data_IF_635489487739
#
_entry.id   IF_635489487739
#
_cell.length_a   1.000
_cell.length_b   1.000
_cell.length_c   1.000
_cell.angle_alpha   90.00
_cell.angle_beta   90.00
_cell.angle_gamma   90.00
#
_symmetry.space_group_name_H-M   'P 1'
#
loop_
_entity.id
_entity.type
_entity.pdbx_description
1 polymer ?
#
# COMPACT_ATOMS: atom_id res chain seq x y z
N UNK A 1 0.92 7.30 -9.83
CA UNK A 1 1.16 5.48 -9.81
C UNK A 1 2.18 4.95 -9.77
N UNK A 2 2.69 5.19 -10.78
CA UNK A 2 4.02 4.12 -10.96
C UNK A 2 4.91 4.56 -9.42
N UNK A 3 5.22 5.91 -8.64
CA UNK A 3 6.10 5.99 -7.77
C UNK A 3 5.64 5.20 -6.05
N UNK A 4 3.84 4.82 -6.15
CA UNK A 4 3.47 4.17 -5.35
C UNK A 4 3.42 2.69 -5.13
N UNK A 5 3.60 2.51 -6.61
CA UNK A 5 3.98 0.83 -6.79
C UNK A 5 5.02 0.49 -6.84
N UNK A 6 6.26 1.38 -6.84
CA UNK A 6 7.62 1.18 -6.45
C UNK A 6 7.96 1.24 -5.03
N UNK A 7 7.13 2.13 -4.47
CA UNK A 7 7.47 2.33 -2.41
C UNK A 7 6.71 1.19 -1.96
N UNK A 8 5.21 0.90 -2.53
CA UNK A 8 4.64 -0.32 -1.37
C UNK A 8 5.53 -1.94 -2.49
N UNK A 9 6.09 -1.87 -3.02
CA UNK A 9 6.18 -3.00 -3.39
C UNK A 9 7.41 -3.26 -2.69
N UNK A 10 8.38 -2.39 -2.88
CA UNK A 10 9.71 -2.00 -1.86
C UNK A 10 10.04 -2.41 -0.69
N UNK A 11 8.77 -1.72 -0.15
CA UNK A 11 8.45 -2.16 1.60
C UNK A 11 8.25 -3.39 1.50
N UNK A 12 7.12 -4.35 0.75
CA UNK A 12 6.75 -5.22 0.93
C UNK A 12 7.67 -6.44 0.94
N UNK A 13 8.35 -6.33 0.24
CA UNK A 13 9.94 -6.84 0.11
C UNK A 13 10.50 -6.76 1.02
N UNK A 14 11.02 -6.13 1.16
CA UNK A 14 11.95 -5.56 2.27
C UNK A 14 10.93 -6.28 3.70
N UNK A 15 10.48 -5.82 4.30
CA UNK A 15 9.25 -6.50 5.27
C UNK A 15 9.51 -8.32 5.01
N UNK A 16 9.31 -8.58 3.74
CA UNK A 16 9.83 -9.92 3.76
C UNK A 16 10.89 -10.61 3.91
N UNK A 17 12.04 -10.00 3.64
CA UNK A 17 13.51 -10.15 4.00
C UNK A 17 13.88 -9.56 5.70
N UNK A 18 13.45 -9.20 5.67
CA UNK A 18 13.42 -8.62 7.47
C UNK A 18 12.80 -9.27 8.52
N UNK A 19 12.20 -10.30 8.37
CA UNK A 19 11.68 -11.02 8.81
C UNK A 19 12.71 -11.76 9.43
N UNK A 20 14.19 -12.60 9.18
CA UNK A 20 15.14 -13.18 9.36
C UNK A 20 15.72 -12.16 10.65
N UNK A 21 15.47 -10.75 10.44
CA UNK A 21 15.72 -9.85 11.49
C UNK A 21 15.12 -9.77 13.27
N UNK A 22 14.31 -10.54 13.08
CA UNK A 22 13.39 -10.48 14.31
C UNK A 22 13.97 -11.58 15.64
N UNK A 23 13.69 -11.35 16.74
CA UNK A 23 14.33 -12.28 17.17
C UNK A 23 13.53 -12.85 17.92
N UNK A 24 12.46 -13.69 16.91
CA UNK A 24 12.06 -15.35 16.99
C UNK A 24 11.94 -16.47 15.72
N UNK A 25 11.13 -17.19 16.00
CA UNK A 25 11.80 -18.47 15.11
C UNK A 25 11.23 -17.83 13.54
N UNK A 26 11.78 -18.12 12.94
CA UNK A 26 11.76 -17.41 11.36
C UNK A 26 10.54 -18.63 10.85
N UNK A 27 10.28 -19.59 10.73
CA UNK A 27 9.04 -20.51 10.13
C UNK A 27 8.04 -19.82 10.95
N UNK A 28 7.88 -19.88 12.28
CA UNK A 28 6.76 -19.24 13.28
C UNK A 28 6.40 -17.96 12.54
N UNK A 29 7.29 -17.21 12.82
CA UNK A 29 6.45 -15.66 12.27
C UNK A 29 6.34 -15.64 10.63
N UNK A 30 7.12 -16.18 9.90
CA UNK A 30 6.75 -16.52 8.57
C UNK A 30 5.36 -17.14 8.35
N UNK A 31 5.00 -18.33 9.16
CA UNK A 31 3.66 -18.34 8.98
C UNK A 31 2.77 -17.84 9.43
N UNK A 32 2.63 -16.91 10.77
CA UNK A 32 1.63 -15.97 11.37
C UNK A 32 1.55 -15.10 10.33
N UNK A 33 2.55 -14.68 9.75
CA UNK A 33 2.80 -13.25 8.80
C UNK A 33 1.88 -13.79 7.30
N UNK A 34 2.56 -14.78 7.33
CA UNK A 34 1.67 -15.18 5.66
C UNK A 34 -0.62 -15.77 5.81
N UNK A 35 -0.70 -16.14 7.31
CA UNK A 35 -1.92 -16.00 7.16
C UNK A 35 -2.43 -14.72 7.35
N UNK A 36 -1.65 -13.46 8.21
CA UNK A 36 -2.20 -12.27 8.20
C UNK A 36 -2.34 -11.01 6.79
N UNK A 37 -1.16 -11.93 5.75
CA UNK A 37 -1.20 -11.34 4.33
C UNK A 37 -2.53 -12.15 3.31
N UNK A 38 -3.11 -13.60 3.78
CA UNK A 38 -4.27 -13.98 3.16
C UNK A 38 -5.40 -12.82 4.00
N UNK A 39 -5.57 -13.03 5.14
CA UNK A 39 -6.83 -12.21 6.05
C UNK A 39 -6.81 -10.65 5.26
N UNK A 40 -5.88 -9.94 4.70
CA UNK A 40 -5.78 -8.48 4.61
C UNK A 40 -6.20 -8.41 3.47
N UNK A 41 -5.70 -9.43 2.10
CA UNK A 41 -6.41 -9.33 0.77
C UNK A 41 -7.95 -9.67 0.93
N UNK A 42 -8.10 -10.65 1.33
CA UNK A 42 -9.97 -11.04 1.82
C UNK A 42 -10.44 -9.56 2.93
N UNK A 43 -10.14 -8.90 3.47
CA UNK A 43 -10.80 -7.85 4.23
C UNK A 43 -10.32 -7.12 3.26
N UNK A 44 -9.40 -6.60 2.94
CA UNK A 44 -9.50 -5.63 1.26
C UNK A 44 -10.71 -5.72 0.23
N UNK A 45 -10.53 -6.78 -0.44
CA UNK A 45 -11.80 -7.09 -1.40
C UNK A 45 -13.01 -7.10 -0.28
N UNK A 46 -13.42 -7.44 0.75
CA UNK A 46 -14.71 -7.61 0.99
C UNK A 46 -14.90 -5.86 1.24
N UNK A 47 -14.19 -4.79 1.80
CA UNK A 47 -14.19 -3.82 2.53
C UNK A 47 -14.26 -2.64 1.34
N UNK A 48 -12.91 -2.44 0.64
CA UNK A 48 -13.13 -1.83 -0.61
C UNK A 48 -14.41 -0.81 -1.09
N UNK A 49 -15.51 -2.26 -1.54
CA UNK A 49 -16.81 -1.35 -2.24
C UNK A 49 -17.57 -0.59 -1.30
N UNK A 50 -17.22 -0.75 0.43
CA UNK A 50 -18.24 -0.26 1.18
C UNK A 50 -17.70 1.01 1.46
N UNK A 51 -16.19 0.73 1.93
CA UNK A 51 -15.53 2.07 2.42
C UNK A 51 -15.28 3.02 1.49
N UNK A 52 -15.29 2.58 -0.01
CA UNK A 52 -14.46 3.49 -0.65
C UNK A 52 -12.73 2.88 -0.94
N UNK A 53 -12.45 2.90 -2.40
CA UNK A 53 -10.57 2.91 -2.90
C UNK A 53 -9.84 4.07 -1.78
N UNK A 54 -10.55 5.30 -2.05
CA UNK A 54 -9.93 6.21 -1.23
C UNK A 54 -9.55 6.27 0.31
N UNK A 55 -10.29 6.15 1.04
CA UNK A 55 -10.49 5.95 2.71
C UNK A 55 -9.75 4.64 2.99
N UNK A 56 -9.55 3.80 2.48
CA UNK A 56 -8.92 2.23 2.54
C UNK A 56 -7.67 2.24 1.96
N UNK A 57 -6.78 3.35 0.72
CA UNK A 57 -5.85 3.31 0.83
C UNK A 57 -5.05 4.11 2.01
N UNK A 58 -5.47 5.61 2.06
CA UNK A 58 -4.97 5.98 3.40
C UNK A 58 -5.06 5.56 4.91
N UNK A 59 -6.01 4.63 4.89
CA UNK A 59 -6.49 3.88 6.16
C UNK A 59 -5.04 2.68 6.43
N UNK A 60 -4.70 2.21 5.28
CA UNK A 60 -3.64 0.88 5.17
C UNK A 60 -2.09 1.62 5.17
N UNK A 61 -2.04 2.88 4.80
CA UNK A 61 -1.19 3.93 4.49
C UNK A 61 -0.61 4.03 6.06
N UNK A 62 -1.53 4.81 6.57
CA UNK A 62 -1.23 5.07 7.97
C UNK A 62 -0.73 4.04 9.01
N UNK A 63 -1.93 2.85 8.74
CA UNK A 63 -1.43 1.92 9.40
C UNK A 63 -0.28 1.28 9.03
N UNK A 64 0.38 1.23 8.11
CA UNK A 64 1.59 0.68 7.63
C UNK A 64 2.83 1.01 8.40
N UNK A 65 2.54 2.93 8.72
CA UNK A 65 3.49 3.53 8.91
C UNK A 65 3.47 3.33 10.59
N UNK A 66 2.73 3.03 11.31
CA UNK A 66 2.02 2.66 12.68
C UNK A 66 2.98 1.73 12.81
N UNK A 67 2.61 0.80 12.04
CA UNK A 67 3.20 -0.73 12.29
C UNK A 67 4.47 -0.91 12.33
N UNK A 68 5.27 -0.38 10.83
CA UNK A 68 6.57 -0.74 10.88
C UNK A 68 7.24 0.21 11.99
N UNK A 69 7.41 1.55 12.65
CA UNK A 69 7.83 2.33 13.70
C UNK A 69 7.31 1.46 14.83
N UNK A 70 6.35 0.79 15.24
CA UNK A 70 6.55 -0.43 16.46
C UNK A 70 7.56 -1.37 16.15
N UNK A 71 7.68 -1.78 14.80
CA UNK A 71 8.63 -2.63 14.83
C UNK A 71 10.29 -2.31 14.49
N UNK A 72 10.79 -0.89 15.01
CA UNK A 72 11.42 -0.38 15.54
C UNK A 72 11.92 -0.49 16.97
N UNK A 73 10.86 -0.42 17.17
CA UNK A 73 10.79 -0.45 18.96
C UNK A 73 11.26 -1.81 19.55
N UNK A 74 11.11 -3.06 18.55
CA UNK A 74 11.21 -4.11 19.14
C UNK A 74 12.97 -4.17 19.60
N UNK A 75 13.69 -4.73 20.98
CA UNK A 75 14.65 -4.87 21.52
C UNK A 75 14.51 -6.61 21.57
N UNK A 76 15.91 -6.70 21.81
CA UNK A 76 16.21 -8.71 22.08
C UNK A 76 15.38 -8.79 23.43
N UNK A 77 14.97 -8.21 24.44
CA UNK A 77 14.24 -8.80 25.38
C UNK A 77 13.05 -8.50 25.07
N UNK A 78 12.01 -8.44 24.58
CA UNK A 78 11.16 -8.36 23.69
C UNK A 78 10.41 -9.73 23.66
N UNK A 79 9.01 -9.79 24.08
CA UNK A 79 8.55 -11.23 24.30
C UNK A 79 8.30 -11.46 22.64
N UNK A 80 8.38 -12.54 22.28
CA UNK A 80 8.13 -13.37 20.98
C UNK A 80 6.77 -13.18 20.64
N UNK A 81 5.94 -13.06 21.46
CA UNK A 81 4.38 -12.89 20.96
C UNK A 81 4.43 -11.25 21.02
N UNK A 82 4.83 -10.53 20.85
CA UNK A 82 4.74 -9.03 20.47
C UNK A 82 5.70 -8.60 19.44
N UNK A 83 6.92 -9.38 19.47
CA UNK A 83 7.74 -9.51 17.94
C UNK A 83 6.49 -10.15 17.01
N UNK A 84 6.05 -11.12 16.81
CA UNK A 84 5.13 -11.71 16.06
C UNK A 84 3.72 -10.64 15.63
N UNK A 85 3.39 -9.97 16.75
CA UNK A 85 1.89 -9.32 16.81
C UNK A 85 2.58 -7.80 15.51
N UNK A 86 3.51 -7.57 16.09
CA UNK A 86 4.04 -5.82 15.37
C UNK A 86 4.48 -6.21 13.64
N UNK A 87 5.15 -7.65 13.41
CA UNK A 87 5.44 -7.53 12.33
C UNK A 87 4.74 -8.20 11.42
N UNK A 88 3.26 -9.28 11.94
CA UNK A 88 2.22 -9.28 11.20
C UNK A 88 0.97 -8.42 10.97
N UNK A 89 0.87 -7.60 11.89
CA UNK A 89 0.48 -5.98 11.93
C UNK A 89 1.10 -5.46 10.61
N UNK A 90 2.32 -5.27 10.26
CA UNK A 90 2.81 -4.30 9.50
C UNK A 90 2.78 -4.89 8.09
N UNK A 91 3.15 -6.39 8.25
CA UNK A 91 2.72 -7.09 6.91
C UNK A 91 1.22 -6.77 6.40
N UNK A 92 0.14 -7.53 7.08
CA UNK A 92 -1.26 -7.01 7.12
C UNK A 92 -1.28 -5.73 6.25
N UNK A 93 -0.93 -4.60 6.89
CA UNK A 93 -1.11 -3.57 6.05
C UNK A 93 -0.60 -3.00 5.19
N UNK A 94 0.30 -3.48 4.20
CA UNK A 94 1.30 -3.60 3.60
C UNK A 94 0.51 -4.14 2.73
N UNK A 95 0.00 -5.69 2.60
CA UNK A 95 -0.89 -6.43 1.95
C UNK A 95 -2.20 -5.48 1.77
N UNK A 96 -3.00 -5.27 2.49
CA UNK A 96 -3.82 -4.71 2.21
C UNK A 96 -3.76 -3.51 1.10
N UNK A 97 -3.09 -2.70 1.57
CA UNK A 97 -2.24 -1.40 0.51
C UNK A 97 -2.39 -2.03 -0.82
N UNK A 98 -1.37 -3.03 -1.33
CA UNK A 98 -1.25 -3.29 -2.25
C UNK A 98 -2.43 -4.07 -2.93
N UNK A 99 -2.96 -4.88 -2.33
CA UNK A 99 -4.90 -5.07 -2.62
C UNK A 99 -5.71 -4.18 -3.38
N UNK A 100 -5.38 -3.09 -2.25
CA UNK A 100 -6.53 -1.66 -2.88
C UNK A 100 -5.40 -1.07 -3.90
N UNK A 101 -3.92 -0.85 -4.14
CA UNK A 101 -3.51 -0.46 -5.44
C UNK A 101 -3.89 -1.10 -6.60
N UNK A 102 -3.82 -2.49 -6.61
CA UNK A 102 -4.48 -2.81 -7.79
C UNK A 102 -6.28 -2.51 -8.42
N UNK A 103 -7.07 -2.51 -6.92
CA UNK A 103 -7.90 -2.37 -7.48
C UNK A 103 -8.56 -0.69 -7.74
N UNK A 104 -7.25 -0.46 -7.18
CA UNK A 104 -7.26 1.32 -8.16
C UNK A 104 -6.59 1.35 -9.10
N UNK A 105 -5.82 0.95 -9.40
CA UNK A 105 -4.84 1.04 -10.83
C UNK A 105 -6.17 0.51 -11.66
N UNK A 106 -7.29 -0.69 -11.81
CA UNK A 106 -7.87 -1.31 -12.72
C UNK A 106 -8.82 -0.29 -12.83
N UNK A 107 -9.30 0.93 -11.65
CA UNK A 107 -10.33 1.71 -12.13
C UNK A 107 -9.62 2.74 -12.41
N UNK A 108 -8.52 3.35 -12.64
CA UNK A 108 -7.82 4.46 -13.39
C UNK A 108 -7.76 3.99 -14.50
N UNK A 109 -7.67 3.04 -15.40
CA UNK A 109 -6.55 2.73 -16.25
C UNK A 109 -8.28 2.14 -16.95
N UNK A 110 -8.51 2.59 -18.69
CA UNK A 110 -9.11 1.55 -19.46
C UNK A 110 -8.51 0.44 -20.24
N UNK A 111 -9.15 -1.13 -20.23
CA UNK A 111 -8.79 -1.93 -20.46
C UNK A 111 -7.68 -2.03 -21.12
N UNK A 112 -7.72 -1.23 -22.70
CA UNK A 112 -6.71 -1.27 -23.55
C UNK A 112 -5.47 -0.82 -22.77
N UNK A 113 -5.27 -0.26 -22.48
CA UNK A 113 -4.03 0.53 -21.56
C UNK A 113 -3.60 0.00 -20.52
N UNK A 114 -4.75 -0.44 -20.08
CA UNK A 114 -4.14 -1.51 -17.96
C UNK A 114 -2.81 -2.18 -18.22
N UNK A 115 -3.11 -3.55 -19.21
CA UNK A 115 -1.97 -4.52 -19.50
C UNK A 115 -0.56 -3.72 -19.56
N UNK A 116 -0.45 -2.94 -20.33
CA UNK A 116 1.05 -1.84 -20.31
C UNK A 116 1.36 -1.24 -19.37
N UNK A 117 0.13 -0.33 -18.72
CA UNK A 117 0.62 0.34 -17.82
C UNK A 117 0.96 -0.14 -16.47
N UNK A 118 0.41 -1.50 -15.91
CA UNK A 118 0.47 -2.23 -15.15
C UNK A 118 2.13 -2.79 -15.21
N UNK A 119 2.62 -3.71 -16.24
CA UNK A 119 3.57 -4.47 -16.95
C UNK A 119 5.01 -3.20 -16.39
N UNK A 120 5.23 -1.84 -17.26
CA UNK A 120 5.71 -0.23 -16.25
C UNK A 120 5.63 -0.13 -15.24
N UNK A 121 4.74 -0.68 -14.22
CA UNK A 121 4.75 -0.17 -12.80
C UNK A 121 4.98 -1.59 -11.80
N UNK A 122 5.21 -2.66 -12.11
CA UNK A 122 6.25 -3.70 -12.47
C UNK A 122 7.25 -3.82 -12.75
N UNK A 123 8.08 -3.65 -13.54
CA UNK A 123 8.91 -3.21 -14.02
C UNK A 123 9.66 -2.38 -13.21
N UNK A 124 9.06 -1.47 -12.70
CA UNK A 124 9.77 -0.47 -11.76
C UNK A 124 9.94 -0.92 -10.30
N UNK A 125 8.84 -1.64 -9.86
CA UNK A 125 8.95 -2.21 -8.83
C UNK A 125 10.06 -3.10 -8.66
N UNK A 126 10.43 -4.01 -10.12
CA UNK A 126 11.13 -5.24 -10.20
C UNK A 126 12.54 -4.64 -9.60
N UNK A 127 13.22 -3.52 -10.45
CA UNK A 127 13.93 -2.82 -10.57
C UNK A 127 14.56 -2.47 -9.08
N UNK A 128 13.62 -1.86 -8.61
CA UNK A 128 13.89 -1.23 -6.81
C UNK A 128 14.48 -2.85 -5.96
N UNK A 129 13.45 -3.79 -6.38
CA UNK A 129 13.46 -4.97 -5.65
C UNK A 129 14.71 -5.67 -5.51
N UNK A 130 15.47 -5.23 -6.66
CA UNK A 130 16.90 -5.80 -6.86
C UNK A 130 17.63 -5.22 -5.57
N UNK A 131 17.84 -4.02 -5.72
CA UNK A 131 18.67 -3.39 -4.22
C UNK A 131 18.12 -3.91 -2.94
N UNK A 132 16.71 -4.46 -2.45
CA UNK A 132 16.26 -5.02 -1.35
C UNK A 132 17.09 -5.82 -0.52
N UNK A 133 17.78 -7.12 -1.01
CA UNK A 133 18.48 -7.51 -0.36
C UNK A 133 19.64 -6.76 0.38
N UNK A 134 19.60 -5.87 -0.36
CA UNK A 134 21.38 -5.14 0.21
C UNK A 134 20.53 -3.99 1.38
N UNK A 135 19.96 -3.56 1.88
CA UNK A 135 19.42 -2.95 2.48
C UNK A 135 19.21 -4.12 4.00
N UNK A 136 17.99 -5.36 3.32
CA UNK A 136 18.14 -5.95 4.54
C UNK A 136 19.41 -6.84 5.29
N UNK A 137 20.31 -6.41 4.31
CA UNK A 137 21.22 -7.07 5.00
C UNK A 137 22.09 -5.94 5.97
N UNK A 138 21.82 -4.95 6.23
CA UNK A 138 22.40 -4.19 6.97
C UNK A 138 21.91 -4.22 8.62
N UNK A 139 22.28 -3.80 9.35
CA UNK A 139 22.59 -3.88 10.40
C UNK A 139 21.01 -2.90 11.03
N UNK A 140 20.44 -4.12 12.31
CA UNK A 140 19.24 -3.33 12.85
C UNK A 140 19.50 -1.98 13.31
N UNK A 141 18.90 -0.91 13.33
CA UNK A 141 17.32 -0.89 13.04
C UNK A 141 17.51 -0.39 11.17
N UNK A 142 18.45 -0.35 10.67
CA UNK A 142 18.81 0.31 9.19
C UNK A 142 17.12 0.25 8.23
N UNK A 143 17.13 -1.32 8.34
CA UNK A 143 16.49 -2.07 7.38
C UNK A 143 14.35 -1.51 7.69
N UNK A 144 14.10 -1.42 9.07
CA UNK A 144 13.24 -1.23 9.51
C UNK A 144 13.00 0.58 9.29
N UNK A 145 13.55 1.23 9.42
CA UNK A 145 14.08 2.79 9.00
C UNK A 145 13.88 3.14 7.67
N UNK A 146 14.29 2.22 6.84
CA UNK A 146 14.20 2.02 5.17
C UNK A 146 12.78 2.09 4.68
N UNK A 147 12.59 0.80 5.36
CA UNK A 147 10.87 0.26 5.17
C UNK A 147 9.93 1.50 5.73
N UNK A 148 9.76 2.16 6.46
CA UNK A 148 9.08 3.00 7.32
C UNK A 148 9.09 4.49 6.40
N UNK A 149 10.48 4.57 6.25
CA UNK A 149 10.58 6.07 4.55
C UNK A 149 9.74 5.48 3.55
N UNK A 150 9.87 4.18 2.97
CA UNK A 150 9.29 3.92 2.04
C UNK A 150 7.43 4.05 2.06
N UNK A 151 6.95 3.43 3.44
CA UNK A 151 5.46 3.64 3.56
C UNK A 151 4.86 4.95 4.20
N UNK A 152 6.02 5.91 4.32
CA UNK A 152 5.74 7.62 4.50
C UNK A 152 5.47 8.12 3.07
N UNK A 153 6.77 7.74 2.42
CA UNK A 153 6.71 7.99 0.95
C UNK A 153 5.59 7.65 0.19
N UNK A 154 4.91 6.85 -0.19
CA UNK A 154 4.08 5.89 -0.89
C UNK A 154 2.41 6.51 0.10
N UNK A 155 2.43 6.62 1.25
CA UNK A 155 0.94 7.55 2.02
C UNK A 155 0.90 8.51 1.40
N UNK A 156 1.99 9.54 1.52
CA UNK A 156 1.51 10.88 0.75
C UNK A 156 1.61 11.38 -0.68
N UNK A 157 2.19 9.72 -1.27
CA UNK A 157 1.70 10.11 -2.85
C UNK A 157 0.12 9.69 -3.30
N UNK A 158 0.00 8.67 -2.24
CA UNK A 158 -1.55 7.91 -2.50
C UNK A 158 -2.74 9.61 -2.09
N UNK A 159 -2.15 10.04 -0.86
CA UNK A 159 -3.03 10.97 -0.52
C UNK A 159 -3.51 12.17 -1.89
N UNK A 160 -2.37 13.03 -2.16
CA UNK A 160 -1.93 14.00 -3.32
C UNK A 160 -2.95 12.99 -4.80
N UNK A 161 -2.81 11.57 -4.93
CA UNK A 161 -3.31 11.55 -6.25
C UNK A 161 -4.85 11.57 -5.52
N UNK A 162 -5.44 10.65 -4.61
CA UNK A 162 -6.71 11.17 -3.82
C UNK A 162 -7.09 12.40 -4.14
N UNK A 163 -6.73 13.40 -3.89
CA UNK A 163 -7.03 14.73 -4.05
C UNK A 163 -7.13 15.40 -5.36
N UNK A 164 -6.37 15.12 -6.13
CA UNK A 164 -6.65 15.50 -7.83
C UNK A 164 -7.74 15.01 -8.41
N UNK A 165 -7.72 13.41 -8.18
CA UNK A 165 -8.92 12.75 -8.66
C UNK A 165 -10.35 13.39 -8.23
N UNK A 166 -10.26 13.45 -7.19
CA UNK A 166 -11.46 14.29 -6.09
C UNK A 166 -11.84 15.55 -6.89
N UNK A 167 -10.69 16.32 -6.93
CA UNK A 167 -11.38 17.72 -8.01
C UNK A 167 -11.42 16.82 -9.48
N UNK A 168 -10.67 16.69 -10.49
CA UNK A 168 -11.55 15.70 -11.68
C UNK A 168 -12.93 15.45 -11.60
N UNK A 169 -13.59 14.75 -10.64
CA UNK A 169 -14.63 14.54 -10.67
C UNK A 169 -15.84 15.43 -10.40
N UNK A 170 -15.50 16.11 -9.58
CA UNK A 170 -16.54 17.70 -8.80
C UNK A 170 -16.40 18.34 -9.88
N UNK A 171 -15.21 18.69 -11.11
CA UNK A 171 -15.41 19.54 -12.26
C UNK A 171 -16.51 19.20 -13.53
N UNK A 172 -16.40 17.55 -13.30
CA UNK A 172 -16.80 16.86 -14.72
C UNK A 172 -18.41 16.72 -14.46
N UNK A 173 -18.93 16.56 -12.54
CA UNK A 173 -20.06 16.78 -12.21
C UNK A 173 -20.77 18.30 -12.74
N UNK A 174 -19.65 19.01 -12.35
CA UNK A 174 -20.25 20.68 -12.63
C UNK A 174 -20.80 20.94 -13.95
N UNK A 175 -20.06 20.24 -15.22
CA UNK A 175 -20.17 20.35 -16.25
C UNK A 175 -21.28 19.81 -17.21
N UNK A 176 -21.17 18.56 -16.64
CA UNK A 176 -22.58 18.01 -16.83
C UNK A 176 -23.88 18.88 -16.03
N UNK A 177 -23.91 19.62 -14.88
CA UNK A 177 -25.20 20.21 -14.65
C UNK A 177 -25.15 21.30 -15.70
N UNK A 178 -24.09 21.90 -15.61
CA UNK A 178 -24.33 23.25 -16.39
C UNK A 178 -25.01 22.60 -17.83
N UNK A 179 -24.21 21.64 -19.17
CA UNK A 179 -25.22 21.14 -19.70
C UNK A 179 -26.37 20.93 -19.44
N UNK A 180 -26.91 20.53 -18.70
CA UNK A 180 -28.29 19.94 -18.52
C UNK A 180 -29.31 20.75 -18.14
N UNK A 181 -28.66 21.77 -17.84
CA UNK A 181 -29.41 23.82 -17.45
C UNK A 181 -29.50 24.46 -18.81
N UNK A 182 -28.38 23.78 -19.44
CA UNK A 182 -28.53 24.84 -20.53
C UNK A 182 -29.74 24.23 -22.18
N UNK A 183 -29.31 22.94 -21.69
CA UNK A 183 -30.69 21.86 -22.77
C UNK A 183 -32.02 22.65 -22.55
N UNK A 184 -32.21 22.29 -20.78
CA UNK A 184 -33.91 22.96 -20.63
C UNK A 184 -33.86 24.09 -20.97
N UNK A 185 -32.79 25.35 -21.22
CA UNK A 185 -33.37 26.66 -21.15
C UNK A 185 -33.82 26.87 -22.50
N UNK A 186 -33.29 26.07 -23.95
CA UNK A 186 -33.13 26.02 -25.06
C UNK A 186 -34.47 25.11 -25.74
N UNK A 187 -34.99 24.37 -24.56
CA UNK A 187 -36.17 23.48 -25.27
C UNK A 187 -37.91 24.29 -24.34
N UNK A 188 -37.76 25.27 -23.82
CA UNK A 188 -38.68 26.28 -23.51
C UNK A 188 -38.80 27.44 -24.41
#
# INVERSE_FOLDING_TARGET
MFIIWVMIGSGYYTSSLCLKNVPVDFEKNGLYTSIFDIVAILVAGCLSPYAGIRKTLIFSGMGSIVSSSLVISLTEESSDSLAIFYTSSSRFFLSYGFAILYMKHAALFPTFFLGTSLGMCHFGKGFAMFFMPMVAEAEHPWPNIVLTICNTIWTAFAFFIIEKSAKELSEDEKYAQESHSQDSHQAS
#
